data_IF_736712555001
#
_entry.id   IF_736712555001
#
_cell.length_a   1.000
_cell.length_b   1.000
_cell.length_c   1.000
_cell.angle_alpha   90.00
_cell.angle_beta   90.00
_cell.angle_gamma   90.00
#
_symmetry.space_group_name_H-M   'P 1'
#
loop_
_entity.id
_entity.type
_entity.pdbx_description
1 polymer ?
#
# COMPACT_ATOMS: atom_id res chain seq x y z
N UNK A 1 20.81 -32.41 20.48
CA UNK A 1 20.13 -32.26 19.67
C UNK A 1 18.49 -31.49 19.23
N UNK A 2 18.31 -30.25 19.20
CA UNK A 2 16.79 -30.03 18.86
C UNK A 2 16.57 -30.46 17.82
N UNK A 3 15.15 -30.90 17.62
CA UNK A 3 14.29 -31.53 16.25
C UNK A 3 14.76 -30.63 15.59
N UNK A 4 15.34 -30.26 14.26
CA UNK A 4 15.01 -29.85 13.70
C UNK A 4 13.95 -29.68 12.60
N UNK A 5 13.31 -30.53 12.79
CA UNK A 5 11.83 -30.74 12.11
C UNK A 5 10.96 -30.25 12.84
N UNK A 6 10.75 -30.38 14.17
CA UNK A 6 10.03 -29.52 14.67
C UNK A 6 10.20 -28.17 14.66
N UNK A 7 11.33 -27.71 14.80
CA UNK A 7 11.45 -25.93 14.48
C UNK A 7 10.94 -25.68 12.93
N UNK A 8 11.62 -26.72 11.78
CA UNK A 8 11.27 -26.06 10.70
C UNK A 8 9.58 -26.11 10.34
N UNK A 9 8.93 -27.30 11.12
CA UNK A 9 7.38 -27.33 11.41
C UNK A 9 6.61 -26.33 11.58
N UNK A 10 7.28 -25.35 12.89
CA UNK A 10 6.39 -24.91 13.58
C UNK A 10 6.80 -23.33 12.89
N UNK A 11 7.96 -23.04 12.16
CA UNK A 11 8.37 -21.83 11.37
C UNK A 11 7.43 -21.57 10.37
N UNK A 12 7.16 -23.04 9.50
CA UNK A 12 6.76 -22.97 8.33
C UNK A 12 4.90 -22.55 8.62
N UNK A 13 4.23 -23.19 9.93
CA UNK A 13 3.12 -22.70 10.03
C UNK A 13 2.74 -21.44 10.53
N UNK A 14 3.44 -20.90 11.82
CA UNK A 14 3.80 -19.34 11.49
C UNK A 14 4.00 -18.67 10.56
N UNK A 15 4.88 -18.74 9.53
CA UNK A 15 5.21 -17.79 8.63
C UNK A 15 3.20 -17.94 7.56
N UNK A 16 3.41 -19.04 7.42
CA UNK A 16 1.99 -19.49 6.68
C UNK A 16 0.91 -18.25 7.00
N UNK A 17 0.76 -18.64 8.64
CA UNK A 17 -0.50 -17.77 9.10
C UNK A 17 -0.59 -16.50 8.91
N UNK A 18 1.16 -16.20 9.29
CA UNK A 18 1.06 -14.46 9.15
C UNK A 18 0.92 -14.05 7.61
N UNK A 19 1.54 -14.70 7.04
CA UNK A 19 1.32 -14.31 5.11
C UNK A 19 -0.43 -14.91 4.75
N UNK A 20 -1.36 -14.90 5.88
CA UNK A 20 -2.61 -14.78 5.45
C UNK A 20 -3.12 -16.40 4.65
N UNK A 21 -2.20 -17.22 4.20
CA UNK A 21 -2.56 -18.16 3.16
C UNK A 21 -3.29 -19.40 3.97
N UNK A 22 -4.06 -20.25 3.23
CA UNK A 22 -4.39 -21.45 3.75
C UNK A 22 -3.01 -22.56 3.45
N UNK A 23 -3.31 -23.53 3.43
CA UNK A 23 -2.32 -24.58 2.85
C UNK A 23 -2.25 -25.20 1.41
N UNK A 24 -3.44 -24.88 1.02
CA UNK A 24 -3.75 -25.27 -0.36
C UNK A 24 -3.26 -23.89 -0.87
N UNK A 25 -3.72 -22.82 -0.79
CA UNK A 25 -2.83 -21.40 -1.29
C UNK A 25 -1.38 -21.51 -1.23
N UNK A 26 -0.66 -21.89 -0.21
CA UNK A 26 0.72 -22.30 0.10
C UNK A 26 1.01 -22.93 -0.92
N UNK A 27 0.43 -24.43 -1.29
CA UNK A 27 0.77 -25.23 -1.73
C UNK A 27 0.69 -24.78 -3.59
N UNK A 28 -0.43 -24.15 -4.23
CA UNK A 28 -0.11 -23.72 -5.54
C UNK A 28 0.60 -22.72 -5.69
N UNK A 29 1.26 -21.88 -4.85
CA UNK A 29 2.11 -21.01 -5.17
C UNK A 29 3.77 -21.38 -5.45
N UNK A 30 4.15 -22.69 -4.70
CA UNK A 30 5.26 -23.16 -4.22
C UNK A 30 5.01 -24.82 -5.95
N UNK A 31 3.60 -24.39 -6.33
CA UNK A 31 3.95 -26.00 -7.58
C UNK A 31 3.61 -27.13 -6.68
N UNK A 32 3.37 -27.05 -5.44
CA UNK A 32 2.89 -28.18 -4.53
C UNK A 32 1.73 -29.00 -4.36
N UNK A 33 1.96 -29.83 -3.84
CA UNK A 33 0.32 -30.67 -3.25
C UNK A 33 0.19 -30.14 -2.15
N UNK A 34 -1.45 -29.88 -1.79
CA UNK A 34 -1.65 -29.48 -0.16
C UNK A 34 -1.21 -30.55 0.55
N UNK A 35 -1.51 -31.86 0.38
CA UNK A 35 -0.71 -33.20 1.32
C UNK A 35 0.94 -33.01 1.32
N UNK A 36 1.56 -32.53 0.14
CA UNK A 36 3.26 -31.98 0.67
C UNK A 36 3.31 -31.16 1.62
N UNK A 37 2.72 -29.90 1.35
CA UNK A 37 2.45 -28.62 2.58
C UNK A 37 2.45 -29.30 3.89
N UNK A 38 0.91 -30.41 3.88
CA UNK A 38 0.84 -30.46 4.90
C UNK A 38 1.21 -31.88 5.78
N UNK A 39 2.45 -32.43 5.55
CA UNK A 39 3.40 -33.45 5.61
C UNK A 39 4.90 -32.67 6.80
N UNK A 40 4.97 -31.66 5.93
CA UNK A 40 6.20 -30.55 6.34
C UNK A 40 5.74 -29.71 7.23
N UNK A 41 4.40 -29.71 7.66
CA UNK A 41 4.02 -28.80 8.98
C UNK A 41 3.43 -29.57 10.05
N UNK A 42 3.25 -30.81 9.95
CA UNK A 42 3.16 -31.62 10.60
C UNK A 42 4.72 -32.48 11.04
N UNK A 43 5.88 -32.18 10.37
CA UNK A 43 7.13 -32.81 11.10
C UNK A 43 7.65 -34.00 10.25
N UNK A 44 5.82 -34.81 9.94
CA UNK A 44 6.46 -35.80 8.85
C UNK A 44 7.88 -35.84 7.79
N UNK A 45 7.81 -34.88 6.84
CA UNK A 45 8.88 -34.38 6.45
C UNK A 45 9.65 -33.51 5.97
N UNK A 46 10.47 -32.96 5.78
CA UNK A 46 11.42 -31.12 5.42
C UNK A 46 10.97 -31.08 4.25
N UNK A 47 10.38 -29.89 3.90
CA UNK A 47 10.99 -29.58 2.71
C UNK A 47 12.13 -29.40 1.95
N UNK A 48 12.32 -29.64 0.57
CA UNK A 48 14.16 -29.62 0.34
C UNK A 48 14.68 -27.89 0.50
N UNK A 49 15.76 -28.05 0.26
CA UNK A 49 16.45 -26.58 0.71
C UNK A 49 16.12 -25.58 -0.80
N UNK A 50 15.68 -26.08 -2.08
CA UNK A 50 15.18 -25.72 -3.05
C UNK A 50 13.99 -24.44 -2.72
N UNK A 51 12.83 -25.55 -1.92
CA UNK A 51 11.62 -25.53 -1.39
C UNK A 51 11.51 -24.56 -0.34
N UNK A 52 12.53 -24.52 0.68
CA UNK A 52 12.81 -23.87 1.60
C UNK A 52 13.32 -22.21 1.48
N UNK A 53 14.50 -22.30 0.50
CA UNK A 53 14.86 -21.05 0.00
C UNK A 53 13.43 -20.28 -0.72
N UNK A 54 12.74 -21.07 -1.60
CA UNK A 54 11.57 -19.77 -2.58
C UNK A 54 9.99 -19.62 -1.17
N UNK A 55 10.29 -20.74 0.33
CA UNK A 55 9.45 -20.30 1.26
C UNK A 55 10.11 -18.72 1.70
N UNK A 56 11.59 -18.97 1.78
CA UNK A 56 12.41 -17.69 2.40
C UNK A 56 11.63 -16.39 1.70
N UNK A 57 11.76 -16.39 0.50
CA UNK A 57 11.39 -15.62 -0.50
C UNK A 57 10.49 -15.05 -0.47
N UNK A 58 8.99 -16.19 -0.53
CA UNK A 58 8.00 -16.27 -0.18
C UNK A 58 7.19 -14.76 0.33
N UNK A 59 8.15 -15.33 1.82
CA UNK A 59 7.36 -14.71 3.04
C UNK A 59 8.96 -13.59 3.04
N UNK A 60 9.73 -13.28 2.44
CA UNK A 60 10.38 -12.21 2.59
C UNK A 60 11.12 -12.23 4.09
N UNK A 61 12.01 -13.33 4.49
CA UNK A 61 12.90 -13.90 5.53
C UNK A 61 14.06 -14.17 5.24
N UNK A 62 14.66 -14.53 5.95
CA UNK A 62 15.67 -15.62 5.48
C UNK A 62 16.12 -16.94 5.87
N UNK A 63 16.27 -17.61 5.15
CA UNK A 63 16.57 -19.22 5.05
C UNK A 63 16.74 -19.55 6.77
N UNK A 64 17.31 -18.80 7.45
CA UNK A 64 18.03 -18.69 8.83
C UNK A 64 16.66 -19.09 9.47
N UNK A 65 16.26 -18.17 9.27
CA UNK A 65 15.03 -17.79 10.32
C UNK A 65 13.89 -19.05 9.98
N UNK A 66 14.04 -19.99 8.96
CA UNK A 66 13.16 -21.02 8.40
C UNK A 66 13.58 -22.19 9.51
N UNK A 67 14.85 -22.34 9.85
CA UNK A 67 15.99 -23.25 10.78
C UNK A 67 16.04 -23.11 12.46
N UNK A 68 16.00 -22.14 12.60
CA UNK A 68 16.18 -21.61 13.95
C UNK A 68 15.08 -21.47 14.51
N UNK A 69 14.86 -21.70 15.73
CA UNK A 69 13.95 -20.95 16.65
C UNK A 69 14.05 -19.78 17.50
N UNK A 70 12.73 -18.91 17.23
CA UNK A 70 12.32 -17.65 17.28
C UNK A 70 11.33 -18.06 18.25
N UNK A 71 11.86 -17.50 19.26
CA UNK A 71 10.64 -16.15 20.15
C UNK A 71 9.44 -15.25 19.81
N UNK A 72 10.11 -14.29 18.65
CA UNK A 72 9.19 -13.77 17.82
C UNK A 72 8.15 -13.97 16.37
N UNK A 73 7.30 -13.92 16.86
CA UNK A 73 6.49 -13.97 15.78
C UNK A 73 7.05 -13.08 14.17
N UNK A 74 6.99 -13.98 13.18
CA UNK A 74 7.46 -14.09 12.10
C UNK A 74 7.16 -12.50 11.34
N UNK A 75 7.95 -11.95 11.12
CA UNK A 75 7.56 -10.29 10.43
C UNK A 75 7.49 -10.50 8.94
N UNK A 76 6.30 -11.26 8.50
CA UNK A 76 6.04 -12.14 7.37
C UNK A 76 5.29 -10.69 6.97
N UNK A 77 5.98 -10.58 4.96
CA UNK A 77 5.35 -9.48 4.62
C UNK A 77 5.73 -7.82 5.09
N UNK A 78 6.49 -7.38 6.18
CA UNK A 78 6.49 -5.86 6.75
C UNK A 78 7.80 -5.39 5.78
N UNK A 79 8.36 -6.33 5.01
CA UNK A 79 9.59 -5.87 4.11
C UNK A 79 8.75 -5.32 2.85
N UNK A 80 7.58 -6.43 2.45
CA UNK A 80 6.81 -5.32 1.33
C UNK A 80 6.28 -4.40 1.61
N UNK A 81 5.54 -4.56 2.42
CA UNK A 81 4.93 -3.41 3.07
C UNK A 81 5.70 -1.73 3.20
N UNK A 82 6.74 -1.86 4.01
CA UNK A 82 7.77 -1.33 3.95
C UNK A 82 8.10 -0.74 2.98
N UNK A 83 8.66 -1.43 1.77
CA UNK A 83 9.01 -1.12 0.08
C UNK A 83 8.01 -0.51 -0.35
N UNK A 84 6.90 -0.53 -0.43
CA UNK A 84 5.62 -0.20 -0.65
C UNK A 84 5.79 1.27 -0.15
N UNK A 85 5.82 1.32 1.10
CA UNK A 85 5.19 2.71 2.14
C UNK A 85 6.69 4.00 1.21
N UNK A 86 8.08 3.34 1.49
CA UNK A 86 8.91 3.96 0.67
C UNK A 86 8.81 4.39 -0.39
N UNK A 87 8.19 3.52 -1.68
CA UNK A 87 7.87 4.04 -3.25
C UNK A 87 6.70 4.97 -2.98
N UNK A 88 5.86 5.08 -2.28
CA UNK A 88 4.83 5.92 -2.17
C UNK A 88 5.48 7.73 -1.21
N UNK A 89 6.47 7.30 -0.73
CA UNK A 89 6.58 8.60 0.01
C UNK A 89 7.80 8.98 -1.15
N UNK A 90 8.57 8.38 -1.45
CA UNK A 90 9.44 9.21 -2.32
C UNK A 90 9.00 9.62 -3.81
N UNK A 91 7.76 9.01 -4.13
CA UNK A 91 6.93 9.48 -5.11
C UNK A 91 6.22 11.14 -5.28
N UNK A 92 6.02 11.04 -3.54
CA UNK A 92 5.50 12.25 -3.12
C UNK A 92 6.39 13.63 -3.27
N UNK A 93 7.39 12.90 -2.51
CA UNK A 93 8.75 14.26 -2.57
C UNK A 93 9.47 14.18 -4.09
N UNK A 94 9.06 13.20 -4.71
CA UNK A 94 9.67 14.15 -6.00
C UNK A 94 8.62 15.20 -7.03
N UNK A 95 7.19 14.83 -6.60
CA UNK A 95 6.48 15.80 -6.82
C UNK A 95 6.44 17.43 -6.32
N UNK A 96 7.18 17.25 -5.33
CA UNK A 96 8.04 18.50 -4.67
C UNK A 96 8.69 18.91 -4.94
N UNK A 97 10.01 18.27 -5.35
CA UNK A 97 10.87 18.60 -6.07
C UNK A 97 11.02 19.51 -7.34
N UNK A 98 9.78 18.66 -7.95
CA UNK A 98 9.49 19.59 -9.13
C UNK A 98 8.56 20.63 -8.90
N UNK A 99 7.90 20.75 -8.08
CA UNK A 99 7.38 22.08 -7.81
C UNK A 99 8.30 23.50 -7.38
N UNK A 100 9.27 23.24 -6.51
CA UNK A 100 10.15 23.90 -5.92
C UNK A 100 11.27 24.28 -7.22
N UNK A 101 11.12 23.30 -7.84
CA UNK A 101 11.89 23.49 -9.21
C UNK A 101 11.58 24.59 -10.12
N UNK A 102 10.01 24.04 -10.30
CA UNK A 102 9.43 25.21 -11.25
C UNK A 102 9.32 26.81 -10.65
N UNK A 103 9.21 26.32 -9.13
CA UNK A 103 9.31 27.51 -8.52
C UNK A 103 10.46 28.55 -8.62
N UNK A 104 11.59 28.11 -8.85
CA UNK A 104 13.06 28.51 -9.14
C UNK A 104 13.11 29.13 -10.49
N UNK A 105 11.98 28.16 -11.21
CA UNK A 105 13.30 29.11 -12.51
C UNK A 105 11.96 29.75 -13.46
N UNK A 106 10.54 30.17 -12.72
CA UNK A 106 9.64 31.04 -12.78
C UNK A 106 10.39 32.54 -11.62
N UNK A 107 11.01 32.46 -11.00
CA UNK A 107 11.66 33.37 -10.17
C UNK A 107 12.71 34.09 -10.73
N UNK A 108 13.64 32.67 -11.59
CA UNK A 108 14.71 33.06 -12.41
C UNK A 108 14.64 34.14 -13.43
N UNK A 109 13.07 33.82 -13.90
CA UNK A 109 12.57 34.34 -15.42
C UNK A 109 12.20 35.67 -14.93
N UNK A 110 11.84 35.72 -13.47
CA UNK A 110 11.11 37.13 -13.32
C UNK A 110 9.35 37.63 -14.18
N UNK A 111 9.26 35.89 -13.77
CA UNK A 111 7.57 35.42 -14.33
C UNK A 111 6.56 37.00 -13.70
N UNK A 112 5.96 37.68 -14.51
CA UNK A 112 4.59 38.18 -13.94
C UNK A 112 3.58 36.90 -13.00
N UNK A 113 3.46 37.51 -11.84
CA UNK A 113 2.07 36.69 -10.83
C UNK A 113 2.33 35.80 -9.50
N UNK A 114 1.94 35.16 -9.25
CA UNK A 114 1.78 34.42 -7.96
C UNK A 114 2.82 33.64 -8.16
N UNK A 115 4.02 33.48 -7.98
CA UNK A 115 4.83 32.18 -7.86
C UNK A 115 4.56 31.06 -7.32
N UNK A 116 3.82 31.44 -6.01
CA UNK A 116 3.60 30.24 -4.95
C UNK A 116 2.44 29.57 -5.32
N UNK A 117 1.56 29.66 -6.19
CA UNK A 117 0.62 28.93 -6.54
C UNK A 117 1.44 27.36 -7.35
N UNK A 118 2.56 27.76 -8.05
CA UNK A 118 3.14 26.09 -7.98
C UNK A 118 2.95 25.04 -7.05
N UNK A 119 3.10 25.45 -5.31
CA UNK A 119 3.44 24.89 -4.49
C UNK A 119 1.85 24.47 -4.44
N UNK A 120 0.64 25.57 -4.70
CA UNK A 120 -0.62 25.38 -4.49
C UNK A 120 -1.10 23.90 -5.10
N UNK A 121 -0.86 23.76 -6.76
CA UNK A 121 -1.09 22.91 -7.29
C UNK A 121 -0.73 21.47 -7.35
N UNK A 122 0.58 21.44 -6.30
CA UNK A 122 1.19 20.56 -6.20
C UNK A 122 0.02 19.93 -5.24
N UNK A 123 -0.29 20.07 -4.71
CA UNK A 123 -1.46 19.27 -3.65
C UNK A 123 -2.59 18.23 -4.47
N UNK A 124 -3.20 19.16 -5.13
CA UNK A 124 -3.60 17.55 -6.12
C UNK A 124 -2.73 17.28 -6.91
N UNK A 125 -1.98 17.14 -7.19
CA UNK A 125 -0.64 16.34 -7.96
C UNK A 125 -0.40 15.27 -7.25
N UNK A 126 -0.02 15.51 -5.66
CA UNK A 126 0.38 14.70 -4.45
C UNK A 126 -0.84 13.81 -4.33
N UNK A 127 -2.39 14.73 -4.40
CA UNK A 127 -3.85 13.83 -3.97
C UNK A 127 -3.82 12.71 -4.58
N UNK A 128 -3.42 13.14 -5.89
CA UNK A 128 -3.70 12.06 -7.38
C UNK A 128 -2.65 10.86 -6.98
N UNK A 129 -1.36 10.61 -6.48
CA UNK A 129 -0.69 9.83 -6.43
C UNK A 129 -1.45 8.68 -5.26
N UNK A 130 -1.30 9.60 -4.26
CA UNK A 130 -2.22 8.78 -3.52
C UNK A 130 -3.29 8.15 -3.36
N UNK A 131 -4.41 8.31 -4.49
CA UNK A 131 -5.32 7.80 -4.88
C UNK A 131 -4.66 6.63 -5.73
N UNK A 132 -3.90 6.50 -6.40
CA UNK A 132 -3.44 5.57 -7.48
C UNK A 132 -2.45 4.64 -6.50
N UNK A 133 -1.94 5.24 -5.62
CA UNK A 133 -0.90 4.14 -4.66
C UNK A 133 -2.37 3.32 -4.10
N UNK A 134 -3.44 3.88 -3.35
CA UNK A 134 -4.29 3.14 -2.78
C UNK A 134 -5.28 2.17 -3.24
N UNK A 135 -5.53 2.54 -4.45
CA UNK A 135 -6.35 1.96 -5.94
C UNK A 135 -5.17 0.49 -5.37
N UNK A 136 -3.50 0.92 -5.89
CA UNK A 136 -2.64 -0.91 -6.21
C UNK A 136 -2.58 -1.35 -4.97
N UNK A 137 -2.29 -0.48 -4.01
CA UNK A 137 -1.70 -1.09 -2.38
C UNK A 137 -2.71 -1.07 -1.44
N UNK A 138 -3.76 -0.31 -1.12
CA UNK A 138 -4.60 0.23 -0.37
C UNK A 138 -5.51 -0.31 0.31
N UNK A 139 -5.63 -0.61 1.09
CA UNK A 139 -7.53 -0.92 2.07
C UNK A 139 -8.19 -0.10 1.41
N UNK A 140 -9.44 -0.60 1.98
CA UNK A 140 -11.03 0.53 1.59
C UNK A 140 -10.98 1.56 1.88
N UNK A 141 -10.27 1.87 3.03
CA UNK A 141 -10.22 2.97 4.07
C UNK A 141 -9.33 3.93 3.38
N UNK A 142 -8.59 3.62 3.17
CA UNK A 142 -7.09 4.68 2.79
C UNK A 142 -7.69 4.91 0.75
N UNK A 143 -8.66 4.27 0.28
CA UNK A 143 -8.76 5.30 -1.47
C UNK A 143 -10.45 5.69 -0.90
N UNK A 144 -10.82 5.48 0.47
CA UNK A 144 -11.93 6.72 0.50
C UNK A 144 -11.41 7.84 1.13
N UNK A 145 -10.72 7.98 2.01
CA UNK A 145 -9.53 9.42 2.27
C UNK A 145 -8.76 10.08 1.26
N UNK A 146 -7.75 9.11 0.50
CA UNK A 146 -7.42 9.59 -0.87
C UNK A 146 -8.42 10.13 -1.31
N UNK A 147 -9.28 9.88 -1.68
CA UNK A 147 -10.74 10.27 -3.00
C UNK A 147 -10.69 11.42 -2.28
N UNK A 148 -11.25 11.48 -0.91
CA UNK A 148 -11.76 12.67 -0.48
C UNK A 148 -10.47 14.33 0.00
N UNK A 149 -9.63 13.93 0.17
CA UNK A 149 -8.49 14.81 -0.04
C UNK A 149 -8.35 15.26 -1.16
N UNK A 150 -8.74 14.29 -2.36
CA UNK A 150 -8.30 14.70 -3.84
C UNK A 150 -9.12 15.73 -4.13
N UNK A 151 -10.93 15.93 -3.68
CA UNK A 151 -11.98 16.93 -3.75
C UNK A 151 -11.63 17.93 -2.96
N UNK A 152 -11.44 18.40 -1.84
CA UNK A 152 -10.87 19.15 -0.92
C UNK A 152 -9.37 19.73 -1.46
N UNK A 153 -8.59 19.27 -2.05
CA UNK A 153 -7.10 20.11 -2.37
C UNK A 153 -7.84 20.71 -3.92
N UNK A 154 -8.53 19.76 -4.55
CA UNK A 154 -8.95 20.44 -6.01
C UNK A 154 -9.21 21.61 -5.59
N UNK A 155 -10.82 21.58 -4.93
CA UNK A 155 -11.05 22.87 -4.54
C UNK A 155 -10.08 24.53 -3.66
N UNK A 156 -9.42 23.54 -2.97
CA UNK A 156 -8.75 24.47 -2.20
C UNK A 156 -7.90 25.24 -3.60
N UNK A 157 -7.19 24.28 -4.61
CA UNK A 157 -6.51 25.09 -5.70
C UNK A 157 -6.93 25.84 -6.21
N UNK A 158 -8.20 25.34 -6.83
CA UNK A 158 -9.16 26.46 -7.50
C UNK A 158 -9.74 27.64 -7.03
N UNK A 159 -10.02 27.41 -5.48
CA UNK A 159 -9.97 28.87 -5.00
C UNK A 159 -9.25 29.75 -5.05
N UNK A 160 -7.79 29.19 -4.71
CA UNK A 160 -6.50 30.08 -4.69
C UNK A 160 -6.15 30.83 -5.95
N UNK A 161 -6.14 30.14 -6.93
CA UNK A 161 -6.03 30.17 -8.32
C UNK A 161 -7.21 30.98 -8.65
N UNK A 162 -8.05 31.13 -8.83
CA UNK A 162 -8.95 31.94 -9.22
C UNK A 162 -9.69 32.85 -8.60
N UNK A 163 -9.37 33.98 -9.11
CA UNK A 163 -9.42 35.52 -7.74
C UNK A 163 -10.03 36.32 -8.33
N UNK A 164 -12.07 35.36 -8.11
CA UNK A 164 -13.07 36.01 -8.52
C UNK A 164 -13.97 35.97 -7.70
N UNK A 165 -14.98 37.27 -7.24
CA UNK A 165 -16.08 37.00 -6.46
C UNK A 165 -16.62 36.29 -6.21
N UNK A 166 -17.27 35.79 -4.94
CA UNK A 166 -17.87 34.59 -4.69
C UNK A 166 -17.20 33.22 -4.97
N UNK A 167 -16.10 32.73 -5.18
CA UNK A 167 -15.52 31.51 -5.83
C UNK A 167 -15.29 30.76 -4.34
N UNK A 168 -15.54 31.01 -3.33
CA UNK A 168 -16.52 29.99 -1.93
C UNK A 168 -16.97 28.41 -2.29
N UNK A 169 -18.06 29.10 -3.48
CA UNK A 169 -19.29 28.34 -3.92
C UNK A 169 -18.69 27.03 -4.51
N UNK A 170 -17.37 27.04 -4.74
CA UNK A 170 -16.24 25.86 -5.04
C UNK A 170 -16.57 25.13 -4.18
N UNK A 171 -16.33 25.17 -2.30
CA UNK A 171 -16.31 24.46 -1.58
C UNK A 171 -17.46 23.74 -1.10
N UNK A 172 -18.89 25.84 -1.01
CA UNK A 172 -20.30 24.43 -0.87
C UNK A 172 -20.67 23.20 -2.15
N UNK A 173 -20.42 23.51 -3.57
CA UNK A 173 -20.39 21.93 -4.22
C UNK A 173 -19.61 20.85 -4.27
N UNK A 174 -17.99 21.09 -2.88
CA UNK A 174 -17.57 20.21 -2.74
C UNK A 174 -18.07 19.40 -1.77
N UNK A 175 -19.05 19.73 -1.13
CA UNK A 175 -19.54 18.94 0.20
C UNK A 175 -20.98 17.73 -0.52
N UNK A 176 -21.43 18.03 -1.36
CA UNK A 176 -22.57 16.84 -2.62
C UNK A 176 -21.48 16.19 -2.91
N UNK A 177 -20.65 16.48 -3.61
CA UNK A 177 -19.64 15.80 -4.39
C UNK A 177 -18.83 14.44 -3.37
N UNK A 178 -18.67 15.44 -2.18
CA UNK A 178 -18.04 14.38 -0.70
C UNK A 178 -19.16 13.02 -0.79
N UNK A 179 -20.17 13.57 -0.58
CA UNK A 179 -21.28 12.83 0.21
C UNK A 179 -21.35 11.82 -0.83
N UNK A 180 -21.53 11.99 -2.40
CA UNK A 180 -21.88 10.83 -3.57
C UNK A 180 -20.72 9.61 -3.08
N UNK A 181 -19.35 10.38 -3.31
CA UNK A 181 -18.04 9.88 -3.40
C UNK A 181 -18.26 8.89 -1.84
N UNK A 182 -17.99 9.28 -0.67
CA UNK A 182 -18.57 8.32 0.40
C UNK A 182 -19.63 7.40 0.31
N UNK A 183 -20.98 7.83 -0.14
CA UNK A 183 -22.12 6.91 -0.33
C UNK A 183 -21.99 5.58 -1.55
N UNK A 184 -21.44 6.23 -2.64
CA UNK A 184 -20.97 5.30 -3.55
C UNK A 184 -20.11 3.92 -3.47
N UNK A 185 -19.00 4.44 -1.91
CA UNK A 185 -17.87 3.47 -1.44
C UNK A 185 -18.58 2.80 -0.30
N UNK A 186 -20.16 2.89 -0.09
CA UNK A 186 -20.86 2.70 1.25
C UNK A 186 -21.90 1.01 0.57
N UNK A 187 -22.32 1.88 -0.57
CA UNK A 187 -23.12 0.64 -1.88
C UNK A 187 -21.91 -0.58 -2.16
N UNK A 188 -21.05 -0.34 -2.16
CA UNK A 188 -19.86 -1.36 -2.75
C UNK A 188 -19.40 -1.93 -2.22
N UNK A 189 -19.96 -1.65 -0.49
CA UNK A 189 -19.98 -2.62 0.57
C UNK A 189 -20.50 -4.08 0.38
N UNK A 190 -22.04 -3.96 0.13
CA UNK A 190 -23.82 -4.38 0.03
C UNK A 190 -22.98 -5.37 -1.04
N UNK A 191 -22.68 -5.51 -2.14
CA UNK A 191 -22.71 -5.96 -2.96
C UNK A 191 -21.30 -7.44 -2.94
N UNK A 192 -20.46 -7.40 -2.12
CA UNK A 192 -19.23 -8.01 -1.97
C UNK A 192 -19.73 -8.81 -0.69
N UNK A 193 -20.67 -8.74 -0.30
CA UNK A 193 -21.44 -10.09 0.92
C UNK A 193 -22.24 -10.14 0.72
N UNK A 194 -22.70 -10.13 -0.52
CA UNK A 194 -24.09 -11.28 -1.06
C UNK A 194 -22.99 -12.43 -2.01
N UNK A 195 -21.99 -13.07 -1.92
CA UNK A 195 -21.53 -13.54 -3.00
C UNK A 195 -20.57 -15.33 -2.20
#
# INVERSE_FOLDING_TARGET
MKDLRATVSKNLIDCRKAAGYTQLQLAEKLNYSDKAVSKWERGESLPDIAVLCELAELYGITLDYLVREHTRKPAVGRYKKRRRAIVSVMSCLLVWIVATAVYSVLLICKAPGDLWLSFVWALPVTSILCVVFSCVWGNRYHRVISVSALIWMLALALFLTIQIQNMWIVFVLSVPVQALAVFWFILRKGQNNVC
#
